data_IF_286851217434
#
_entry.id   IF_286851217434
#
_cell.length_a   1.000
_cell.length_b   1.000
_cell.length_c   1.000
_cell.angle_alpha   90.00
_cell.angle_beta   90.00
_cell.angle_gamma   90.00
#
_symmetry.space_group_name_H-M   'P 1'
#
loop_
_entity.id
_entity.type
_entity.pdbx_description
1 polymer ?
#
# COMPACT_ATOMS: atom_id res chain seq x y z
N UNK A 1 7.06 -7.30 22.60
CA UNK A 1 6.32 -6.90 22.01
C UNK A 1 5.64 -7.81 21.20
N UNK A 2 4.27 -7.95 20.94
CA UNK A 2 3.88 -8.57 19.61
C UNK A 2 4.13 -8.36 18.47
N UNK A 3 4.57 -9.95 17.85
CA UNK A 3 4.45 -9.14 16.72
C UNK A 3 3.42 -9.16 15.63
N UNK A 4 2.62 -8.54 14.89
CA UNK A 4 1.59 -8.27 14.31
C UNK A 4 1.35 -9.03 12.80
N UNK A 5 0.75 -8.87 12.27
CA UNK A 5 0.01 -9.15 10.95
C UNK A 5 -0.68 -8.67 10.38
N UNK A 6 -0.55 -7.90 8.83
CA UNK A 6 -1.45 -7.48 8.42
C UNK A 6 -1.41 -7.72 6.97
N UNK A 7 -2.31 -7.57 6.04
CA UNK A 7 -2.65 -7.75 4.49
C UNK A 7 -2.65 -6.47 3.75
N UNK A 8 -1.92 -5.42 3.42
CA UNK A 8 -2.06 -4.22 2.78
C UNK A 8 -1.34 -4.03 1.71
N UNK A 9 -2.13 -3.33 0.87
CA UNK A 9 -1.43 -1.74 -0.27
C UNK A 9 -0.53 -1.29 -0.01
N UNK A 10 0.76 -1.32 -0.45
CA UNK A 10 2.26 -0.08 -0.57
C UNK A 10 1.13 1.49 -1.14
N UNK A 11 1.19 2.30 -0.55
CA UNK A 11 0.52 3.60 -0.70
C UNK A 11 1.21 4.55 -0.81
N UNK A 12 1.92 4.33 -0.29
CA UNK A 12 3.90 5.35 -0.29
C UNK A 12 4.60 4.63 0.10
N UNK A 13 6.12 4.71 -0.24
CA UNK A 13 7.05 4.72 -0.29
C UNK A 13 8.42 5.49 -0.66
N UNK A 14 9.63 5.59 0.40
CA UNK A 14 10.26 6.13 -0.26
C UNK A 14 12.04 6.40 0.58
N UNK A 15 12.86 5.83 -0.05
CA UNK A 15 14.18 5.54 0.76
C UNK A 15 14.23 6.47 1.63
N UNK A 16 14.88 5.85 2.66
CA UNK A 16 15.84 7.14 4.47
C UNK A 16 16.55 6.62 4.17
N UNK A 17 17.86 7.18 4.94
CA UNK A 17 19.52 6.98 4.80
C UNK A 17 19.80 6.10 3.47
N UNK A 18 20.94 5.39 3.84
CA UNK A 18 21.73 4.42 2.69
C UNK A 18 20.71 2.61 2.49
N UNK A 19 19.64 2.18 3.60
CA UNK A 19 19.62 0.99 3.66
C UNK A 19 18.47 0.83 3.85
N UNK A 20 17.65 2.17 4.21
CA UNK A 20 16.06 1.55 4.95
C UNK A 20 15.18 2.62 4.18
N UNK A 21 13.79 2.19 4.26
CA UNK A 21 12.60 2.54 3.44
C UNK A 21 11.82 3.01 4.68
N UNK A 22 11.02 4.57 4.40
CA UNK A 22 9.63 4.52 5.05
C UNK A 22 8.63 3.94 3.78
N UNK A 23 8.12 3.30 4.67
CA UNK A 23 6.70 2.96 3.56
C UNK A 23 5.16 2.61 4.70
N UNK A 24 3.84 3.63 4.10
CA UNK A 24 3.02 3.29 4.35
C UNK A 24 2.34 2.46 3.57
N UNK A 25 1.48 1.29 4.25
CA UNK A 25 0.36 0.16 4.07
C UNK A 25 -1.00 1.20 4.12
N UNK A 26 -1.85 0.92 3.21
CA UNK A 26 -2.90 0.53 3.34
C UNK A 26 -4.14 -1.06 3.69
N UNK A 27 -3.45 -1.33 4.95
CA UNK A 27 -4.04 -2.45 5.67
C UNK A 27 -5.04 -2.90 5.70
N UNK A 28 -5.92 -4.43 5.74
CA UNK A 28 -7.27 -4.26 6.13
C UNK A 28 -7.52 -4.49 7.26
N UNK A 29 -6.41 -4.57 8.22
CA UNK A 29 -6.75 -5.31 9.71
C UNK A 29 -6.74 -3.74 10.64
N UNK A 30 -5.94 -3.13 9.80
CA UNK A 30 -5.38 -2.01 10.93
C UNK A 30 -5.37 -0.64 10.06
N UNK A 31 -6.20 -0.46 8.80
CA UNK A 31 -6.31 0.87 8.19
C UNK A 31 -4.43 1.64 7.81
N UNK A 32 -4.15 2.47 7.82
CA UNK A 32 -3.31 3.28 7.08
C UNK A 32 -1.94 2.81 8.91
N UNK A 33 -0.70 2.30 8.02
CA UNK A 33 0.42 1.89 8.72
C UNK A 33 1.26 2.46 8.09
N UNK A 34 2.07 2.84 8.96
CA UNK A 34 3.33 4.10 8.99
C UNK A 34 4.11 3.19 9.48
N UNK A 35 5.43 2.66 8.53
CA UNK A 35 6.86 2.35 9.15
C UNK A 35 7.82 2.29 8.46
N UNK A 36 9.03 2.19 9.28
CA UNK A 36 10.33 2.21 8.98
C UNK A 36 11.21 0.47 8.75
N UNK A 37 11.13 -0.03 7.36
CA UNK A 37 11.69 -1.44 6.78
C UNK A 37 13.03 -0.89 6.29
N UNK A 38 14.00 -1.21 8.13
CA UNK A 38 15.53 -1.15 8.16
C UNK A 38 16.06 -2.48 7.53
N UNK A 39 17.18 -1.83 6.61
CA UNK A 39 17.96 -2.26 5.20
C UNK A 39 16.89 -3.30 4.27
N UNK A 40 16.16 -2.37 4.15
CA UNK A 40 15.39 -2.79 2.77
C UNK A 40 15.39 -2.67 1.54
N UNK A 41 16.54 -2.00 1.51
CA UNK A 41 17.56 -1.92 -0.05
C UNK A 41 18.67 -3.03 -0.26
N UNK A 42 18.85 -3.57 1.01
CA UNK A 42 19.89 -4.58 0.73
C UNK A 42 18.91 -6.27 1.51
N UNK A 43 18.18 -6.21 1.63
CA UNK A 43 17.58 -7.38 2.08
C UNK A 43 16.41 -7.78 1.39
N UNK A 44 17.05 -8.68 0.02
CA UNK A 44 15.71 -9.45 -0.64
C UNK A 44 14.97 -10.55 0.46
N UNK A 45 15.31 -11.06 1.69
CA UNK A 45 14.87 -12.29 2.27
C UNK A 45 13.79 -11.78 3.16
N UNK A 46 14.26 -9.80 3.60
CA UNK A 46 12.94 -9.86 4.35
C UNK A 46 11.82 -8.51 3.11
N UNK A 47 11.91 -8.46 1.92
CA UNK A 47 11.70 -7.20 1.47
C UNK A 47 11.68 -7.80 0.01
N UNK A 48 11.10 -8.88 -0.52
CA UNK A 48 11.57 -9.15 -1.43
C UNK A 48 10.80 -8.52 -3.00
N UNK A 49 11.06 -7.40 -3.15
CA UNK A 49 10.60 -5.87 -3.98
C UNK A 49 9.18 -5.80 -3.68
N UNK A 50 8.84 -6.01 -2.18
CA UNK A 50 7.52 -5.85 -2.14
C UNK A 50 7.11 -4.50 -1.25
N UNK A 51 7.58 -3.55 -1.44
CA UNK A 51 7.57 -2.00 -0.98
C UNK A 51 7.58 -1.45 -2.09
N UNK A 52 7.68 -1.45 -3.10
CA UNK A 52 6.88 -0.73 -4.14
C UNK A 52 5.50 -0.55 -4.33
N UNK A 53 5.50 1.01 -4.87
CA UNK A 53 3.63 1.31 -5.05
C UNK A 53 2.97 0.14 -5.24
N UNK A 54 1.73 0.31 -5.35
CA UNK A 54 0.65 -0.57 -5.65
C UNK A 54 0.94 -2.47 -5.21
N UNK A 55 2.20 -2.52 -4.88
CA UNK A 55 2.36 -3.95 -4.23
C UNK A 55 1.45 -4.50 -2.81
N UNK A 56 0.37 -5.16 -3.12
CA UNK A 56 -0.42 -6.35 -2.27
C UNK A 56 0.65 -7.03 -1.48
N UNK A 57 0.47 -7.00 -0.21
CA UNK A 57 1.81 -7.60 0.56
C UNK A 57 1.08 -7.86 1.70
N UNK A 58 1.43 -9.09 2.27
CA UNK A 58 1.88 -9.31 3.63
C UNK A 58 2.37 -9.34 4.45
N UNK A 59 2.30 -8.36 5.31
CA UNK A 59 3.72 -7.71 6.49
C UNK A 59 3.75 -8.18 8.15
N UNK A 60 4.83 -7.91 8.34
CA UNK A 60 4.81 -8.75 10.05
C UNK A 60 5.62 -7.06 10.23
N UNK A 61 5.03 -6.53 11.56
CA UNK A 61 5.46 -6.03 12.35
C UNK A 61 5.66 -5.30 13.76
N UNK A 62 5.93 -4.44 14.23
CA UNK A 62 6.30 -4.49 15.68
C UNK A 62 6.11 -3.11 15.80
N UNK A 63 4.78 -3.02 16.62
CA UNK A 63 3.78 -2.00 17.14
C UNK A 63 4.74 -1.34 18.86
N UNK A 64 4.96 -0.09 19.11
CA UNK A 64 4.93 0.59 20.20
C UNK A 64 4.31 1.51 20.53
N UNK A 65 3.76 1.87 21.60
CA UNK A 65 2.26 2.81 21.85
C UNK A 65 3.51 4.37 21.70
N UNK A 66 4.68 4.78 21.90
CA UNK A 66 5.38 5.56 21.59
C UNK A 66 6.30 6.45 20.39
N UNK A 67 6.29 5.62 19.29
CA UNK A 67 6.78 5.89 18.33
C UNK A 67 5.79 5.99 17.18
N UNK A 68 6.14 6.93 16.33
CA UNK A 68 5.54 7.40 15.10
C UNK A 68 5.05 6.12 13.85
N UNK A 69 6.35 5.52 13.81
CA UNK A 69 7.09 4.78 12.96
C UNK A 69 6.94 3.22 13.67
N UNK A 70 6.42 2.50 13.21
CA UNK A 70 6.03 1.11 13.10
C UNK A 70 7.33 0.38 12.90
N UNK A 71 8.22 -0.54 13.38
CA UNK A 71 8.91 -1.42 12.39
C UNK A 71 8.28 -2.53 11.52
N UNK A 72 8.73 -2.29 10.74
CA UNK A 72 8.35 -3.59 9.83
C UNK A 72 9.15 -4.51 9.73
N UNK A 73 8.70 -5.72 10.16
CA UNK A 73 10.08 -7.04 10.26
C UNK A 73 9.98 -7.43 9.05
N UNK A 74 9.27 -7.76 8.12
CA UNK A 74 9.01 -8.26 6.82
C UNK A 74 7.92 -8.07 6.30
N UNK A 75 8.18 -8.52 4.67
CA UNK A 75 6.47 -8.24 3.60
C UNK A 75 6.99 -8.76 2.48
N UNK A 76 6.17 -9.89 2.41
CA UNK A 76 5.77 -10.74 1.33
C UNK A 76 4.90 -10.29 0.49
N UNK A 77 5.10 -10.29 -0.52
CA UNK A 77 4.00 -9.87 -2.12
C UNK A 77 3.02 -11.20 -1.82
N UNK A 78 1.87 -11.08 -2.10
CA UNK A 78 0.54 -11.66 -2.44
C UNK A 78 0.30 -11.79 -3.73
N UNK A 79 0.26 -10.45 -4.37
CA UNK A 79 0.04 -10.56 -5.68
C UNK A 79 0.72 -9.24 -5.95
N UNK A 80 1.29 -9.28 -7.48
CA UNK A 80 2.19 -7.82 -8.06
C UNK A 80 1.63 -7.47 -9.18
N UNK A 81 1.16 -6.16 -9.38
CA UNK A 81 0.46 -5.25 -10.50
C UNK A 81 1.39 -5.10 -11.56
N UNK A 82 2.15 -5.40 -12.51
CA UNK A 82 3.28 -5.21 -12.72
C UNK A 82 2.96 -3.95 -13.92
N UNK A 83 1.70 -4.19 -14.70
CA UNK A 83 1.51 -3.04 -15.78
C UNK A 83 1.81 -2.06 -14.93
N UNK A 84 1.17 -1.67 -14.08
CA UNK A 84 1.16 -0.17 -13.23
C UNK A 84 2.16 0.64 -12.99
N UNK A 85 3.52 0.17 -12.46
CA UNK A 85 4.62 0.69 -12.83
C UNK A 85 5.62 0.88 -14.28
N UNK A 86 4.60 0.01 -15.39
CA UNK A 86 5.53 -0.25 -16.75
C UNK A 86 4.89 0.72 -17.96
N UNK A 87 3.64 1.66 -17.40
CA UNK A 87 2.93 2.74 -18.36
C UNK A 87 2.52 3.40 -17.66
N UNK A 88 3.11 4.51 -18.40
CA UNK A 88 2.74 6.15 -17.83
C UNK A 88 0.93 6.34 -17.14
N UNK A 89 0.28 6.23 -17.76
CA UNK A 89 -0.99 6.13 -18.00
C UNK A 89 -2.00 5.26 -17.01
N UNK A 90 -1.33 3.91 -16.59
CA UNK A 90 -1.70 2.87 -15.40
C UNK A 90 -1.27 3.75 -13.96
N UNK A 91 -0.18 4.22 -14.18
CA UNK A 91 0.51 4.74 -12.88
C UNK A 91 0.15 5.75 -12.32
N UNK A 92 -0.43 7.05 -13.41
CA UNK A 92 -1.19 8.19 -13.16
C UNK A 92 -2.57 7.47 -12.28
N UNK A 93 -3.34 7.10 -13.20
CA UNK A 93 -4.78 6.36 -12.75
C UNK A 93 -4.36 5.81 -10.98
N UNK A 94 -3.63 5.06 -10.80
CA UNK A 94 -2.75 4.13 -9.98
C UNK A 94 -3.04 5.17 -8.55
N UNK A 95 -1.61 5.82 -9.06
CA UNK A 95 -1.39 7.42 -8.26
C UNK A 95 -2.44 7.86 -7.37
N UNK A 96 -3.45 8.11 -8.55
CA UNK A 96 -4.58 8.80 -7.90
C UNK A 96 -5.66 7.82 -6.68
N UNK A 97 -5.51 6.63 -7.45
CA UNK A 97 -6.92 6.00 -6.37
C UNK A 97 -6.21 5.83 -5.06
N UNK A 98 -4.95 5.56 -5.07
CA UNK A 98 -3.93 5.80 -3.59
C UNK A 98 -4.53 7.05 -2.93
N UNK A 99 -3.67 7.67 -3.71
CA UNK A 99 -3.72 9.38 -3.00
C UNK A 99 -5.10 9.88 -2.62
N UNK A 100 -6.37 9.25 -3.30
CA UNK A 100 -7.67 9.67 -2.65
C UNK A 100 -7.72 8.57 -1.44
N UNK A 101 -7.59 7.41 -1.50
CA UNK A 101 -7.24 6.88 -0.39
C UNK A 101 -6.62 6.99 1.38
N UNK A 102 -5.26 7.73 0.75
CA UNK A 102 -4.50 8.07 1.76
C UNK A 102 -5.75 9.53 2.02
N UNK A 103 -5.99 10.26 1.46
CA UNK A 103 -6.67 11.92 2.09
C UNK A 103 -7.55 11.54 2.84
N UNK A 104 -8.53 10.31 2.53
CA UNK A 104 -9.81 9.78 3.02
C UNK A 104 -10.51 9.10 4.00
N UNK A 105 -9.08 8.47 4.37
CA UNK A 105 -9.09 7.28 5.44
C UNK A 105 -8.29 8.14 6.55
N UNK A 106 -8.63 7.35 7.74
CA UNK A 106 -7.47 8.01 9.07
C UNK A 106 -6.17 7.50 9.30
N UNK A 107 -5.58 7.49 10.35
CA UNK A 107 -4.05 6.83 10.35
C UNK A 107 -4.76 5.52 11.61
N UNK A 108 -5.06 4.12 11.42
CA UNK A 108 -5.01 3.12 12.15
C UNK A 108 -6.23 3.00 12.28
N UNK A 109 -7.20 3.41 10.97
CA UNK A 109 -8.65 3.46 11.13
C UNK A 109 -9.10 1.97 9.78
N UNK A 110 -9.42 0.96 10.59
CA UNK A 110 -9.66 -0.06 9.52
C UNK A 110 -11.18 0.70 8.95
N UNK A 111 -10.98 0.59 7.15
CA UNK A 111 -11.93 0.74 6.28
C UNK A 111 -11.59 -0.68 5.26
N UNK A 112 -12.07 -2.20 5.14
CA UNK A 112 -12.30 -3.09 4.69
C UNK A 112 -12.65 -2.92 3.11
N UNK A 113 -14.27 -2.53 3.16
CA UNK A 113 -14.86 -2.24 2.15
C UNK A 113 -13.87 -1.27 0.79
N UNK A 114 -13.03 -0.02 2.10
CA UNK A 114 -12.40 0.86 1.07
C UNK A 114 -10.58 -0.48 0.71
N UNK A 115 -10.57 -1.02 1.24
CA UNK A 115 -9.24 -1.68 0.68
C UNK A 115 -9.88 -2.79 -0.42
N UNK A 116 -10.80 -3.07 -0.45
CA UNK A 116 -11.37 -4.13 -1.44
C UNK A 116 -11.45 -3.13 -2.44
N UNK A 117 -11.94 -1.99 -2.35
CA UNK A 117 -12.31 -1.01 -3.68
C UNK A 117 -11.20 -0.93 -4.13
N UNK A 118 -10.06 -0.45 -3.54
CA UNK A 118 -8.83 -0.43 -4.00
C UNK A 118 -8.20 -1.38 -4.74
N UNK A 119 -8.12 -2.44 -4.13
CA UNK A 119 -7.48 -3.60 -4.83
C UNK A 119 -7.74 -4.09 -6.02
N UNK A 120 -9.63 -3.73 -5.91
CA UNK A 120 -10.53 -3.97 -7.55
C UNK A 120 -9.77 -3.17 -8.32
N UNK A 121 -9.74 -1.77 -8.14
CA UNK A 121 -9.43 -0.87 -8.76
C UNK A 121 -7.98 -1.32 -9.24
N UNK A 122 -6.89 -1.77 -8.73
CA UNK A 122 -5.53 -1.08 -9.08
C UNK A 122 -5.72 -3.23 -10.12
N UNK A 123 -6.05 -3.83 -9.41
CA UNK A 123 -6.26 -5.31 -10.54
C UNK A 123 -6.85 -5.09 -11.75
N UNK A 124 -8.17 -4.15 -11.63
CA UNK A 124 -8.23 -3.48 -13.14
C UNK A 124 -7.61 -2.81 -13.87
N UNK A 125 -7.05 -2.17 -13.72
CA UNK A 125 -6.06 -0.98 -14.66
C UNK A 125 -4.65 -1.47 -14.64
N UNK A 126 -4.47 -2.76 -14.24
CA UNK A 126 -3.34 -3.66 -14.45
C UNK A 126 -3.70 -4.53 -15.56
N UNK A 127 -4.77 -4.48 -15.37
CA UNK A 127 -5.38 -5.99 -16.37
C UNK A 127 -5.77 -5.43 -17.93
N UNK A 128 -6.39 -4.08 -17.96
CA UNK A 128 -7.02 -3.54 -19.13
C UNK A 128 -6.34 -1.81 -19.16
N UNK A 129 -6.34 -1.56 -20.29
CA UNK A 129 -6.61 0.18 -20.61
C UNK A 129 -7.27 0.85 -19.48
N UNK A 130 -6.85 1.52 -18.75
CA UNK A 130 -7.74 2.59 -18.13
C UNK A 130 -8.47 3.58 -18.91
N UNK A 131 -10.25 4.16 -18.72
CA UNK A 131 -10.47 4.95 -19.08
C UNK A 131 -11.15 5.65 -18.01
N UNK A 132 -11.38 6.98 -18.35
CA UNK A 132 -11.56 8.18 -17.55
C UNK A 132 -13.29 8.23 -16.76
N UNK A 133 -13.60 7.66 -17.46
CA UNK A 133 -14.74 7.29 -16.27
C UNK A 133 -14.89 6.16 -14.81
N UNK A 134 -13.40 5.50 -14.97
CA UNK A 134 -13.25 4.75 -13.83
C UNK A 134 -12.62 5.32 -12.86
N UNK A 135 -12.15 6.61 -12.61
CA UNK A 135 -11.78 7.70 -11.71
C UNK A 135 -13.25 8.34 -11.22
N UNK A 136 -14.43 8.38 -11.70
CA UNK A 136 -15.66 9.06 -11.51
C UNK A 136 -16.19 7.88 -10.52
N UNK A 137 -15.96 6.27 -11.38
CA UNK A 137 -16.86 5.43 -10.55
C UNK A 137 -15.87 5.25 -9.75
N UNK A 138 -14.81 5.47 -9.03
CA UNK A 138 -14.17 5.56 -8.35
C UNK A 138 -14.21 6.08 -6.92
N UNK A 139 -14.56 7.40 -6.97
CA UNK A 139 -15.05 8.48 -5.93
C UNK A 139 -16.25 8.29 -5.73
N UNK A 140 -16.91 8.28 -6.52
CA UNK A 140 -18.68 8.04 -5.82
C UNK A 140 -18.61 6.36 -5.25
N UNK A 141 -17.78 5.56 -5.92
CA UNK A 141 -17.98 4.23 -4.69
C UNK A 141 -17.35 4.53 -3.66
N UNK A 142 -16.27 5.38 -3.43
CA UNK A 142 -15.35 5.89 -2.57
C UNK A 142 -16.23 6.64 -1.39
N UNK A 143 -17.10 7.91 -1.73
CA UNK A 143 -17.97 8.68 -0.72
C UNK A 143 -19.12 7.88 -0.28
N UNK A 144 -19.30 6.62 -1.13
CA UNK A 144 -20.59 5.45 -0.06
C UNK A 144 -19.86 5.00 0.93
N UNK A 145 -18.77 4.63 1.07
CA UNK A 145 -18.25 3.61 2.25
C UNK A 145 -17.80 4.67 3.31
#
# INVERSE_FOLDING_TARGET
>A
MPLKRATGIVIHSFDYGESDRIVTFFTTEYGKIKGIAKGARRSRRRFSNSLDLFCHVRILFFEKEDRSLTRIDQSDVVEFFPALSGDISKMGYGSYFIELVDAMTGEREAHPDVFNLLRVFLSTINSMEPMEEMLRIFEIRLLSL
#
